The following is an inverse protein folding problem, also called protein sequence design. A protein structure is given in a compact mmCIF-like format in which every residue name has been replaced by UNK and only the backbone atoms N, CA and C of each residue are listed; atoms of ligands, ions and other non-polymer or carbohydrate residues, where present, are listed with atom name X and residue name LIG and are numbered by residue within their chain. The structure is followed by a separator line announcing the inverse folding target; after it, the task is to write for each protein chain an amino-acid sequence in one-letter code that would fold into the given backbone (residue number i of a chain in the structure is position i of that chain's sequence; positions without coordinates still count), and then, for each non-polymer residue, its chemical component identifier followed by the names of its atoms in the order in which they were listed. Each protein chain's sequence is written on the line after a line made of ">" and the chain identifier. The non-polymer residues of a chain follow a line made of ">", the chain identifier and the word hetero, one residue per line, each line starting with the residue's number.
data_IF_737600441422
#
_entry.id   IF_737600441422
#
_cell.length_a   1.000
_cell.length_b   1.000
_cell.length_c   1.000
_cell.angle_alpha   90.00
_cell.angle_beta   90.00
_cell.angle_gamma   90.00
#
_symmetry.space_group_name_H-M   'P 1'
#
loop_
_entity.id
_entity.type
_entity.pdbx_description
1 polymer ?
#
# COMPACT_ATOMS: atom_id res chain seq x y z
N UNK A 1 -8.81 -36.13 66.24
CA UNK A 1 -8.23 -37.31 64.88
C UNK A 1 -8.63 -36.05 63.56
N UNK A 2 -7.37 -36.18 62.70
CA UNK A 2 -7.45 -35.88 61.24
C UNK A 2 -7.51 -34.30 60.64
N UNK A 3 -7.11 -33.97 60.24
CA UNK A 3 -6.74 -32.80 59.44
C UNK A 3 -7.32 -33.51 57.51
N UNK A 4 -7.65 -32.69 56.54
CA UNK A 4 -7.68 -32.37 55.28
C UNK A 4 -8.02 -31.31 54.60
N UNK A 5 -6.66 -30.88 53.84
CA UNK A 5 -6.85 -29.90 52.82
C UNK A 5 -7.77 -30.88 51.58
N UNK A 6 -8.21 -29.96 51.25
CA UNK A 6 -8.73 -30.19 49.65
C UNK A 6 -8.10 -28.81 48.98
N UNK A 7 -7.12 -29.07 47.73
CA UNK A 7 -6.47 -28.07 47.06
C UNK A 7 -7.35 -26.94 45.76
N UNK A 8 -6.62 -25.95 45.65
CA UNK A 8 -7.62 -25.04 44.94
C UNK A 8 -7.66 -25.86 43.20
N UNK A 9 -8.93 -25.19 42.45
CA UNK A 9 -8.82 -24.75 41.14
C UNK A 9 -10.37 -24.54 40.65
N UNK A 10 -10.11 -23.50 40.42
CA UNK A 10 -11.74 -23.26 39.08
C UNK A 10 -10.88 -21.53 38.73
N UNK A 11 -9.87 -21.80 37.10
CA UNK A 11 -9.85 -21.04 36.64
C UNK A 11 -10.53 -20.19 35.97
N UNK A 12 -11.45 -19.05 36.57
CA UNK A 12 -12.75 -18.66 35.63
C UNK A 12 -12.17 -17.13 35.60
N UNK A 13 -11.45 -16.94 34.36
CA UNK A 13 -10.38 -15.88 34.17
C UNK A 13 -12.10 -15.45 33.29
N UNK A 14 -12.34 -14.22 34.18
CA UNK A 14 -13.28 -13.47 33.22
C UNK A 14 -12.75 -12.98 31.85
N UNK A 15 -13.84 -13.30 30.74
CA UNK A 15 -13.25 -13.10 29.62
C UNK A 15 -13.56 -11.30 29.42
N UNK A 16 -12.36 -11.07 29.14
CA UNK A 16 -12.42 -9.08 29.06
C UNK A 16 -13.16 -8.73 27.63
N UNK A 17 -14.44 -8.57 27.29
CA UNK A 17 -14.00 -8.49 25.78
C UNK A 17 -13.84 -6.99 25.46
N UNK A 18 -12.86 -6.66 24.97
CA UNK A 18 -12.05 -5.65 24.70
C UNK A 18 -12.95 -5.55 23.59
N UNK A 19 -13.88 -4.66 23.92
CA UNK A 19 -14.73 -3.77 22.63
C UNK A 19 -13.74 -2.80 21.69
N UNK A 20 -13.40 -2.70 21.01
CA UNK A 20 -12.85 -1.98 19.85
C UNK A 20 -13.95 -1.32 18.98
N UNK A 21 -14.19 0.22 19.53
CA UNK A 21 -15.48 0.96 18.84
C UNK A 21 -14.88 0.84 17.33
N UNK A 22 -15.63 0.13 16.30
CA UNK A 22 -15.23 -0.08 15.50
C UNK A 22 -15.49 1.60 14.53
N UNK A 23 -13.94 2.24 14.28
CA UNK A 23 -13.97 3.24 13.46
C UNK A 23 -14.86 3.19 12.01
N UNK A 24 -15.62 4.24 12.15
CA UNK A 24 -15.98 4.35 10.73
C UNK A 24 -15.54 3.67 9.47
N UNK A 25 -16.20 2.74 9.15
CA UNK A 25 -15.01 2.16 8.07
C UNK A 25 -15.26 2.54 6.68
N UNK A 26 -15.38 3.63 6.89
CA UNK A 26 -15.43 4.92 5.47
C UNK A 26 -14.77 5.94 5.67
N UNK A 27 -14.11 5.91 7.03
CA UNK A 27 -12.89 7.07 6.68
C UNK A 27 -11.32 6.94 6.11
N UNK A 28 -11.48 7.91 4.74
CA UNK A 28 -10.81 7.91 3.90
C UNK A 28 -9.25 8.23 4.42
N UNK A 29 -9.69 8.82 5.52
CA UNK A 29 -8.10 9.85 6.30
C UNK A 29 -7.21 8.67 6.73
N UNK A 30 -5.84 9.14 6.45
CA UNK A 30 -4.97 7.91 6.91
C UNK A 30 -4.44 9.22 8.15
N UNK A 31 -4.83 8.39 9.05
CA UNK A 31 -4.64 9.46 10.64
C UNK A 31 -2.83 9.28 10.82
N UNK A 32 -1.91 8.25 10.63
CA UNK A 32 -0.27 8.18 11.06
C UNK A 32 0.37 7.81 9.53
N UNK A 33 1.31 8.55 9.33
CA UNK A 33 2.68 8.73 8.52
C UNK A 33 3.67 8.49 9.44
N UNK A 34 5.19 7.47 8.49
CA UNK A 34 6.31 7.55 8.82
C UNK A 34 7.11 8.17 8.10
N UNK A 35 6.29 8.47 6.54
CA UNK A 35 6.88 9.23 5.61
C UNK A 35 7.80 10.33 6.00
N UNK A 36 7.33 11.48 6.49
CA UNK A 36 8.25 12.56 7.05
C UNK A 36 8.92 12.34 8.04
N UNK A 37 9.22 11.38 9.20
CA UNK A 37 10.10 11.08 10.66
C UNK A 37 10.52 9.84 10.16
N UNK A 38 10.42 9.02 9.61
CA UNK A 38 10.55 7.76 9.67
C UNK A 38 10.41 6.50 10.85
N UNK A 39 9.39 7.51 11.85
CA UNK A 39 8.83 7.37 13.30
C UNK A 39 7.42 7.08 13.03
N UNK A 40 6.41 6.59 13.27
CA UNK A 40 4.89 6.83 12.90
C UNK A 40 4.49 8.17 13.80
N UNK A 41 4.30 8.54 12.88
CA UNK A 41 3.45 9.71 14.03
C UNK A 41 2.09 10.53 13.28
N UNK A 42 1.42 10.95 13.85
CA UNK A 42 0.28 11.65 13.76
C UNK A 42 0.14 12.92 12.38
N UNK A 43 -0.78 12.71 11.73
CA UNK A 43 -0.44 13.77 10.39
C UNK A 43 -0.82 14.90 10.96
N UNK A 44 -1.25 14.95 11.83
CA UNK A 44 -1.77 16.88 12.41
C UNK A 44 -0.39 17.22 13.05
N UNK A 45 0.65 16.03 13.47
CA UNK A 45 2.01 16.48 14.30
C UNK A 45 3.05 16.59 13.85
N UNK A 46 3.00 16.22 12.27
CA UNK A 46 4.24 16.59 11.08
C UNK A 46 3.94 18.02 10.96
N UNK A 47 5.03 18.23 11.13
CA UNK A 47 5.48 20.05 10.31
C UNK A 47 5.57 19.94 8.76
N UNK A 48 5.36 19.14 7.86
CA UNK A 48 5.69 19.23 7.00
C UNK A 48 4.47 18.88 6.01
N UNK A 49 4.44 19.28 4.98
CA UNK A 49 3.18 19.05 3.99
C UNK A 49 3.22 17.94 3.36
N UNK A 50 2.04 17.09 4.19
CA UNK A 50 1.99 15.71 3.93
C UNK A 50 0.62 15.21 3.04
N UNK A 51 0.47 14.70 2.11
CA UNK A 51 -1.05 14.11 1.55
C UNK A 51 -0.91 12.73 1.46
N UNK A 52 -1.66 12.03 1.81
CA UNK A 52 -2.21 10.69 1.62
C UNK A 52 -2.89 9.91 1.21
N UNK A 53 -3.32 9.19 0.14
CA UNK A 53 -4.66 8.58 -0.88
C UNK A 53 -4.76 7.32 -0.34
N UNK A 54 -5.22 6.67 0.46
CA UNK A 54 -6.11 5.41 0.28
C UNK A 54 -6.20 5.05 -0.98
N UNK A 55 -5.83 3.88 -1.47
CA UNK A 55 -6.09 2.74 -2.69
C UNK A 55 -6.90 2.30 -3.05
N UNK A 56 -8.00 1.94 -1.94
CA UNK A 56 -9.06 0.71 -2.21
C UNK A 56 -10.40 1.52 -2.65
N UNK A 57 -10.42 2.85 -2.41
CA UNK A 57 -11.43 3.24 -3.17
C UNK A 57 -11.18 4.17 -4.50
N UNK A 58 -9.94 4.43 -4.78
CA UNK A 58 -9.37 4.41 -6.25
C UNK A 58 -9.61 2.99 -7.27
N UNK A 59 -9.68 2.07 -7.02
CA UNK A 59 -9.65 1.29 -7.54
C UNK A 59 -11.13 0.74 -7.81
N UNK A 60 -12.09 1.22 -6.81
CA UNK A 60 -13.45 1.30 -7.13
C UNK A 60 -14.08 2.37 -8.42
N UNK A 61 -13.12 3.18 -8.37
CA UNK A 61 -12.90 3.85 -9.55
C UNK A 61 -12.10 3.54 -11.03
N UNK A 62 -11.87 2.46 -11.08
CA UNK A 62 -11.11 1.82 -12.04
C UNK A 62 -9.69 2.65 -12.49
N UNK A 63 -9.37 3.03 -11.38
CA UNK A 63 -7.92 3.32 -11.66
C UNK A 63 -6.51 2.62 -11.07
N UNK A 64 -5.71 2.12 -11.93
CA UNK A 64 -4.82 1.09 -11.44
C UNK A 64 -3.28 1.65 -11.98
N UNK A 65 -3.17 3.49 -12.65
CA UNK A 65 -2.37 3.07 -12.60
C UNK A 65 -1.57 4.78 -11.91
N UNK A 66 -0.27 4.79 -11.20
CA UNK A 66 -0.13 5.59 -10.26
C UNK A 66 -0.15 7.13 -10.61
N UNK A 67 -0.08 7.70 -11.52
CA UNK A 67 0.09 8.67 -12.24
C UNK A 67 -1.58 9.54 -11.96
N UNK A 68 -2.39 8.26 -12.61
CA UNK A 68 -3.65 9.08 -12.99
C UNK A 68 -4.30 9.27 -11.46
N UNK A 69 -4.23 8.15 -10.48
CA UNK A 69 -4.64 8.63 -9.06
C UNK A 69 -3.70 10.25 -8.73
N UNK A 70 -2.18 10.39 -8.78
CA UNK A 70 -1.51 11.24 -7.79
C UNK A 70 -2.09 12.61 -8.69
N UNK A 71 -2.06 12.58 -9.94
CA UNK A 71 -2.15 13.96 -10.61
C UNK A 71 -3.89 14.82 -10.27
N UNK A 72 -4.57 14.29 -9.09
CA UNK A 72 -5.79 14.64 -8.60
C UNK A 72 -5.14 15.73 -7.69
N UNK A 73 -3.59 15.24 -6.80
CA UNK A 73 -3.11 15.80 -5.77
C UNK A 73 -2.39 17.22 -5.94
N UNK A 74 -2.96 17.95 -5.04
CA UNK A 74 -2.42 19.63 -5.42
C UNK A 74 -0.97 19.62 -5.71
N UNK A 75 0.09 20.16 -6.31
CA UNK A 75 1.22 20.27 -6.67
C UNK A 75 1.86 19.13 -7.00
N UNK A 76 1.27 18.83 -7.36
CA UNK A 76 1.84 17.10 -8.58
C UNK A 76 1.10 17.34 -9.78
N UNK A 77 2.37 17.27 -10.83
CA UNK A 77 1.69 16.96 -12.41
C UNK A 77 2.10 15.52 -12.79
N UNK A 78 1.05 14.75 -13.18
CA UNK A 78 1.85 13.42 -13.70
C UNK A 78 1.27 13.51 -15.26
N UNK A 79 2.67 13.27 -16.23
CA UNK A 79 2.49 12.93 -17.47
C UNK A 79 2.66 11.49 -17.77
N UNK A 80 1.71 11.33 -18.29
CA UNK A 80 1.74 9.76 -18.85
C UNK A 80 2.37 9.81 -19.78
N UNK A 81 3.73 8.86 -20.26
CA UNK A 81 3.99 8.20 -21.75
C UNK A 81 3.82 6.89 -22.04
N UNK A 82 4.32 6.31 -22.86
CA UNK A 82 3.88 4.77 -22.75
C UNK A 82 4.94 3.90 -22.19
N UNK A 83 6.10 4.32 -21.63
CA UNK A 83 7.33 3.78 -21.39
C UNK A 83 7.00 3.83 -19.80
N UNK A 84 7.30 5.18 -19.31
CA UNK A 84 7.27 5.86 -18.06
C UNK A 84 6.20 6.62 -17.77
N UNK A 85 5.96 6.97 -16.07
CA UNK A 85 5.12 8.03 -16.10
C UNK A 85 5.99 9.24 -15.69
N UNK A 86 5.86 10.21 -15.69
CA UNK A 86 6.53 11.46 -15.53
C UNK A 86 6.18 12.21 -14.70
N UNK A 87 6.23 11.95 -13.32
CA UNK A 87 5.63 12.50 -12.26
C UNK A 87 6.31 13.75 -11.66
N UNK A 88 5.77 14.84 -11.56
CA UNK A 88 6.48 15.86 -11.15
C UNK A 88 5.69 16.11 -9.80
N UNK A 89 6.71 16.55 -8.34
CA UNK A 89 6.17 17.14 -7.24
C UNK A 89 6.55 18.62 -7.22
N UNK A 90 5.57 19.72 -7.27
CA UNK A 90 6.04 21.10 -6.97
C UNK A 90 6.87 21.27 -8.16
N UNK A 91 6.41 21.28 -9.34
CA UNK A 91 7.27 21.44 -10.23
C UNK A 91 8.86 20.50 -11.09
N UNK A 92 9.83 19.91 -9.79
CA UNK A 92 10.53 19.27 -9.83
C UNK A 92 10.60 17.75 -9.87
N UNK A 93 11.14 16.94 -11.04
CA UNK A 93 10.66 15.84 -11.37
C UNK A 93 10.97 14.52 -9.89
N UNK A 94 9.75 13.93 -9.96
CA UNK A 94 10.06 13.13 -8.65
C UNK A 94 10.97 11.29 -9.50
N UNK A 95 10.48 11.49 -10.99
CA UNK A 95 10.61 9.96 -11.76
C UNK A 95 12.07 9.83 -11.59
N UNK A 96 12.33 10.34 -11.51
CA UNK A 96 14.39 10.15 -11.88
C UNK A 96 15.37 10.33 -10.31
N UNK A 97 14.56 10.05 -9.17
CA UNK A 97 14.72 9.48 -7.44
C UNK A 97 13.91 9.71 -6.29
N UNK A 98 12.58 10.10 -6.62
CA UNK A 98 11.83 10.37 -5.60
C UNK A 98 10.61 9.88 -5.55
N UNK A 99 10.77 9.10 -6.16
CA UNK A 99 9.67 7.74 -5.60
C UNK A 99 10.03 6.62 -5.21
N UNK A 100 9.51 6.35 -3.81
CA UNK A 100 9.70 5.43 -3.25
C UNK A 100 8.95 4.11 -2.38
N UNK A 101 9.51 2.85 -2.45
CA UNK A 101 8.18 2.27 -1.85
C UNK A 101 8.52 1.51 -0.22
N UNK A 102 7.95 1.96 0.31
CA UNK A 102 8.32 1.67 1.91
C UNK A 102 9.36 2.10 2.72
N UNK A 103 9.72 3.38 2.07
CA UNK A 103 10.35 4.08 2.56
C UNK A 103 11.82 3.62 1.56
N UNK A 104 11.87 2.51 0.80
CA UNK A 104 13.20 1.90 0.01
C UNK A 104 12.99 2.98 -1.63
N UNK A 105 14.18 3.27 -1.78
CA UNK A 105 13.91 3.88 -3.11
C UNK A 105 13.41 3.02 -4.34
N UNK A 106 12.35 3.28 -4.97
CA UNK A 106 11.64 3.17 -6.23
C UNK A 106 11.47 3.21 -7.96
N UNK A 107 12.09 4.55 -7.54
CA UNK A 107 12.41 5.29 -8.82
C UNK A 107 13.19 4.48 -9.99
N UNK A 108 12.46 4.79 -11.14
CA UNK A 108 13.44 4.26 -12.56
C UNK A 108 12.03 4.52 -13.65
N UNK A 109 12.53 4.91 -14.83
CA UNK A 109 11.26 4.85 -16.06
C UNK A 109 10.45 3.60 -16.52
N UNK A 110 10.05 3.04 -15.37
CA UNK A 110 8.58 2.11 -15.49
C UNK A 110 7.86 2.31 -15.01
N UNK A 111 6.48 2.05 -15.76
CA UNK A 111 5.13 2.02 -14.89
C UNK A 111 4.77 1.46 -14.01
N UNK A 112 4.10 1.63 -12.78
CA UNK A 112 4.47 0.31 -11.68
C UNK A 112 2.75 0.24 -11.58
N UNK A 113 3.19 -0.89 -11.30
CA UNK A 113 1.25 -1.88 -10.64
C UNK A 113 1.04 -1.27 -9.56
N UNK A 114 0.30 -0.55 -8.79
CA UNK A 114 -0.47 -0.21 -8.12
C UNK A 114 -1.35 -0.91 -7.16
N UNK A 115 -2.27 -2.20 -7.66
CA UNK A 115 -2.73 -2.94 -7.20
C UNK A 115 -2.59 -3.97 -5.86
N UNK A 116 -1.23 -3.72 -5.26
CA UNK A 116 -0.40 -4.17 -4.22
C UNK A 116 -0.31 -3.52 -3.39
N UNK A 117 -0.25 -1.42 -3.57
CA UNK A 117 -0.38 -0.93 -2.44
C UNK A 117 -1.49 -0.49 -1.76
N UNK A 118 -1.58 -0.12 -0.55
CA UNK A 118 -2.27 0.18 0.45
C UNK A 118 -2.80 1.66 0.16
N UNK A 119 -1.69 2.08 0.20
CA UNK A 119 -1.75 3.63 0.26
C UNK A 119 -0.29 4.65 -0.53
N UNK A 120 -0.58 5.89 -1.17
CA UNK A 120 0.40 7.23 -1.26
C UNK A 120 0.99 7.90 -0.50
N UNK A 121 2.05 8.27 -0.11
CA UNK A 121 2.31 9.49 0.81
C UNK A 121 3.07 10.35 0.44
N UNK A 122 2.84 11.71 -0.08
CA UNK A 122 3.51 13.03 -0.61
C UNK A 122 3.88 13.94 0.14
N UNK A 123 5.47 13.44 0.17
CA UNK A 123 5.88 14.67 1.40
C UNK A 123 6.46 15.88 0.50
N UNK A 124 5.77 16.60 0.64
CA UNK A 124 6.21 17.95 -0.09
C UNK A 124 7.17 18.67 0.53
N UNK A 125 8.44 19.37 -0.73
CA UNK A 125 9.37 20.06 -0.08
C UNK A 125 10.27 19.21 0.13
N UNK A 126 12.10 19.86 0.44
CA UNK A 126 13.03 18.91 0.60
C UNK A 126 13.29 17.95 1.95
N UNK A 127 13.04 16.85 1.35
CA UNK A 127 13.35 15.61 1.96
C UNK A 127 14.91 14.67 2.47
N UNK A 128 16.02 15.06 2.06
CA UNK A 128 17.10 14.59 1.92
C UNK A 128 17.75 14.14 2.64
N UNK A 129 17.35 15.34 4.13
CA UNK A 129 17.84 14.27 5.87
C UNK A 129 18.19 12.76 5.88
N UNK A 130 16.22 12.56 5.51
CA UNK A 130 15.80 11.12 5.83
C UNK A 130 16.22 10.68 4.54
N UNK A 131 15.73 10.84 3.45
CA UNK A 131 15.78 9.99 2.02
C UNK A 131 17.25 10.25 1.03
N UNK A 132 17.75 10.80 1.39
CA UNK A 132 19.49 11.48 0.89
C UNK A 132 18.98 11.91 -0.77
N UNK A 133 19.22 11.96 -1.56
CA UNK A 133 19.34 12.67 -2.58
C UNK A 133 18.12 13.22 -3.30
N UNK A 134 17.68 14.09 -3.11
CA UNK A 134 15.98 14.20 -3.60
C UNK A 134 16.33 15.39 -4.39
N UNK A 135 15.47 15.88 -5.66
CA UNK A 135 15.06 16.56 -6.61
C UNK A 135 15.00 17.79 -5.89
N UNK A 136 14.29 17.66 -4.83
CA UNK A 136 13.90 19.44 -3.77
C UNK A 136 12.39 19.64 -3.90
N UNK A 137 11.44 19.15 -4.75
CA UNK A 137 10.32 19.14 -5.23
C UNK A 137 9.19 18.03 -3.43
N UNK A 138 10.34 16.89 -3.52
CA UNK A 138 9.50 15.96 -2.37
C UNK A 138 9.91 14.78 -2.79
N UNK A 139 8.86 13.83 -1.80
CA UNK A 139 8.96 12.57 -2.48
C UNK A 139 7.63 11.71 -2.33
N UNK A 140 7.26 10.86 -3.26
CA UNK A 140 6.17 10.05 -2.92
C UNK A 140 6.69 8.35 -2.55
N UNK A 141 5.84 8.33 -1.19
CA UNK A 141 6.13 6.59 -0.65
C UNK A 141 4.77 6.14 -1.13
N UNK A 142 4.89 4.99 -1.48
CA UNK A 142 3.82 3.95 -2.05
C UNK A 142 4.36 2.65 -0.60
N UNK A 143 3.20 2.99 -0.09
CA UNK A 143 2.70 1.99 1.20
C UNK A 143 2.37 0.53 0.43
N UNK A 144 3.22 -0.56 0.82
CA UNK A 144 2.29 -1.50 0.57
C UNK A 144 1.41 -2.28 1.03
N UNK A 145 0.68 -3.17 0.69
CA UNK A 145 -0.44 -3.75 1.56
C UNK A 145 0.61 -5.38 1.89
N UNK A 146 0.82 -5.39 3.59
CA UNK A 146 1.14 -6.23 4.15
C UNK A 146 0.31 -7.12 4.96
N UNK A 147 0.85 -8.28 5.11
CA UNK A 147 -0.01 -9.30 6.24
C UNK A 147 -0.45 -8.68 7.47
N UNK A 148 -1.45 -8.58 7.73
CA UNK A 148 -1.69 -8.45 9.20
C UNK A 148 -3.02 -9.02 9.64
N UNK A 149 -3.14 -8.84 11.16
CA UNK A 149 -3.75 -9.74 11.81
C UNK A 149 -5.33 -9.93 11.92
N UNK A 150 -5.60 -8.55 10.90
CA UNK A 150 -7.15 -8.62 10.19
C UNK A 150 -7.11 -8.92 8.90
N UNK A 151 -8.08 -10.41 8.75
CA UNK A 151 -8.42 -11.17 7.41
C UNK A 151 -9.34 -10.17 6.15
N UNK A 152 -8.81 -9.01 5.51
CA UNK A 152 -9.50 -8.76 4.66
C UNK A 152 -9.22 -9.79 3.52
N UNK A 153 -10.18 -10.32 2.83
CA UNK A 153 -10.11 -10.46 1.18
C UNK A 153 -11.33 -10.12 0.65
N UNK A 154 -10.22 -9.41 -0.58
CA UNK A 154 -10.84 -8.77 -1.81
C UNK A 154 -10.92 -9.31 -3.04
N UNK A 155 -12.02 -9.58 -3.31
CA UNK A 155 -12.19 -10.16 -5.24
C UNK A 155 -13.06 -9.03 -6.06
N UNK A 156 -12.08 -8.17 -7.16
CA UNK A 156 -12.23 -7.41 -8.19
C UNK A 156 -11.93 -8.15 -9.57
N UNK A 157 -13.30 -7.60 -10.29
CA UNK A 157 -13.38 -8.14 -11.78
C UNK A 157 -13.80 -6.43 -12.37
N UNK A 158 -13.25 -5.74 -13.45
CA UNK A 158 -13.43 -4.83 -13.97
C UNK A 158 -13.44 -4.57 -15.80
N UNK A 159 -13.98 -3.73 -16.58
CA UNK A 159 -14.18 -3.86 -17.72
C UNK A 159 -14.58 -2.42 -18.13
N UNK A 160 -13.90 -2.36 -19.46
CA UNK A 160 -14.36 -0.94 -20.03
C UNK A 160 -13.85 -1.15 -21.73
N UNK A 161 -13.56 0.20 -22.38
CA UNK A 161 -13.34 0.56 -23.51
C UNK A 161 -12.45 0.17 -23.87
N UNK A 162 -11.81 -0.13 -25.08
CA UNK A 162 -11.03 -0.66 -25.70
C UNK A 162 -10.87 -2.15 -25.73
N UNK A 163 -11.48 -3.06 -25.14
CA UNK A 163 -11.66 -4.43 -24.61
C UNK A 163 -10.66 -4.58 -23.67
N UNK A 164 -10.56 -3.67 -22.53
CA UNK A 164 -10.14 -3.72 -21.51
C UNK A 164 -11.10 -4.50 -20.34
N UNK A 165 -9.94 -5.50 -19.59
CA UNK A 165 -10.60 -6.21 -18.83
C UNK A 165 -9.53 -6.79 -17.85
N UNK A 166 -10.04 -7.05 -16.58
CA UNK A 166 -9.18 -7.57 -15.67
C UNK A 166 -9.46 -8.18 -13.89
N UNK A 167 -8.91 -8.56 -13.23
CA UNK A 167 -9.13 -9.40 -11.93
C UNK A 167 -7.80 -9.11 -11.36
N UNK A 168 -8.46 -9.08 -10.10
CA UNK A 168 -7.68 -8.91 -9.00
C UNK A 168 -8.00 -9.60 -7.62
N UNK A 169 -7.15 -10.36 -7.09
CA UNK A 169 -7.22 -11.30 -6.02
C UNK A 169 -6.24 -10.57 -4.60
N UNK A 170 -7.08 -10.41 -3.54
CA UNK A 170 -6.38 -9.76 -2.60
C UNK A 170 -6.85 -10.60 -0.99
N UNK A 171 -5.87 -11.29 -0.29
CA UNK A 171 -6.24 -12.79 0.53
C UNK A 171 -5.18 -12.26 1.37
N UNK A 172 -5.76 -11.99 2.62
CA UNK A 172 -4.91 -12.03 3.78
C UNK A 172 -5.83 -13.22 4.80
N UNK A 173 -4.90 -14.04 5.45
CA UNK A 173 -4.92 -14.71 6.55
C UNK A 173 -4.21 -14.94 7.31
N UNK A 174 -4.96 -15.14 8.59
CA UNK A 174 -4.34 -15.34 9.91
C UNK A 174 -3.82 -16.69 9.91
N UNK A 175 -2.77 -17.33 10.36
CA UNK A 175 -2.19 -18.93 10.62
C UNK A 175 -2.69 -18.74 11.55
N UNK A 176 -1.78 -18.44 12.42
CA UNK A 176 -1.83 -18.17 14.30
C UNK A 176 -1.99 -17.06 14.92
N UNK A 177 -2.16 -17.11 16.23
CA UNK A 177 -1.84 -15.61 16.69
C UNK A 177 -0.80 -15.16 16.84
N UNK A 178 0.10 -15.66 16.10
CA UNK A 178 1.85 -14.84 15.42
C UNK A 178 1.86 -15.05 14.29
N UNK A 179 1.14 -15.26 13.33
CA UNK A 179 1.27 -15.46 11.70
C UNK A 179 0.44 -15.13 10.97
N UNK A 180 0.81 -14.31 9.91
CA UNK A 180 -0.04 -13.97 9.08
C UNK A 180 0.53 -13.65 7.71
N UNK A 181 -0.32 -14.15 6.98
CA UNK A 181 0.15 -14.04 5.41
C UNK A 181 -0.98 -13.29 4.62
N UNK A 182 -0.52 -12.92 3.45
CA UNK A 182 -0.64 -12.36 2.34
C UNK A 182 -0.60 -12.80 0.90
N UNK A 183 -1.46 -12.86 -0.26
CA UNK A 183 -1.58 -12.85 -1.05
C UNK A 183 -2.38 -11.88 -1.95
N UNK A 184 -1.54 -11.20 -2.98
CA UNK A 184 -1.62 -9.93 -4.11
C UNK A 184 -1.63 -10.74 -5.34
N UNK A 185 -2.94 -10.98 -5.85
CA UNK A 185 -2.52 -11.26 -7.59
C UNK A 185 -3.63 -10.34 -8.54
N UNK A 186 -2.81 -9.78 -9.44
CA UNK A 186 -3.91 -8.80 -10.22
C UNK A 186 -3.18 -9.45 -11.36
N UNK A 187 -4.05 -9.11 -12.79
CA UNK A 187 -4.20 -9.63 -14.33
C UNK A 187 -5.20 -8.72 -15.25
N UNK A 188 -4.57 -7.96 -15.99
CA UNK A 188 -5.23 -7.06 -16.85
C UNK A 188 -4.61 -7.07 -18.42
N UNK A 189 -5.70 -7.15 -19.34
CA UNK A 189 -5.48 -6.59 -20.95
C UNK A 189 -6.10 -5.45 -21.06
N UNK A 190 -5.64 -4.45 -22.06
CA UNK A 190 -6.49 -3.61 -22.68
C UNK A 190 -5.50 -3.77 -24.53
N UNK A 191 -6.84 -3.13 -25.30
CA UNK A 191 -5.97 -2.84 -26.55
C UNK A 191 -5.45 -1.32 -26.42
N UNK A 192 -5.86 -0.24 -25.68
CA UNK A 192 -5.88 1.05 -25.71
C UNK A 192 -6.22 2.00 -26.69
N UNK A 193 -6.26 3.02 -26.96
CA UNK A 193 -7.03 3.68 -27.73
C UNK A 193 -6.38 4.07 -28.85
N UNK A 194 -5.31 4.31 -29.12
CA UNK A 194 -4.50 3.94 -30.01
C UNK A 194 -4.37 2.31 -30.73
N UNK A 195 -4.32 2.51 -32.09
CA UNK A 195 -4.11 1.36 -33.44
C UNK A 195 -2.98 0.57 -33.07
N UNK A 196 -3.13 -0.38 -33.07
CA UNK A 196 -1.87 -1.22 -32.92
C UNK A 196 -1.35 -1.91 -31.60
N UNK A 197 -1.41 -1.31 -30.32
CA UNK A 197 -1.15 -1.26 -29.61
C UNK A 197 -1.60 -2.03 -28.58
N UNK A 198 -1.08 -3.14 -27.73
CA UNK A 198 -1.86 -3.87 -26.87
C UNK A 198 -0.99 -4.44 -25.93
N UNK A 199 -1.85 -4.10 -24.66
CA UNK A 199 -1.04 -4.09 -23.45
C UNK A 199 -1.45 -5.12 -22.16
N UNK A 200 -0.67 -5.85 -21.77
CA UNK A 200 -0.83 -7.26 -20.44
C UNK A 200 0.04 -6.98 -19.39
N UNK A 201 -0.49 -6.47 -17.93
CA UNK A 201 0.08 -6.76 -16.96
C UNK A 201 -0.52 -7.70 -16.18
N UNK A 202 0.33 -8.32 -15.12
CA UNK A 202 0.21 -9.33 -14.26
C UNK A 202 1.37 -9.32 -13.43
N UNK A 203 0.76 -9.16 -12.09
CA UNK A 203 1.30 -9.35 -10.75
C UNK A 203 1.17 -9.73 -9.77
N UNK A 204 2.27 -10.86 -8.85
CA UNK A 204 2.05 -11.78 -8.06
C UNK A 204 2.78 -10.65 -6.65
N UNK A 205 2.43 -10.70 -5.95
CA UNK A 205 2.89 -10.05 -4.44
C UNK A 205 2.63 -10.64 -3.51
N UNK A 206 3.27 -11.89 -2.61
CA UNK A 206 2.95 -12.21 -1.19
C UNK A 206 3.80 -11.75 -0.35
N UNK A 207 3.30 -11.65 1.25
CA UNK A 207 3.93 -10.72 2.44
C UNK A 207 3.32 -12.46 3.48
N UNK A 208 4.59 -12.06 4.47
CA UNK A 208 4.28 -12.91 5.82
C UNK A 208 4.62 -11.68 6.70
N UNK A 209 3.93 -11.51 7.63
CA UNK A 209 4.12 -11.32 8.97
C UNK A 209 4.26 -12.15 10.26
N UNK A 210 5.87 -12.30 11.09
CA UNK A 210 5.53 -12.63 12.16
C UNK A 210 5.65 -12.15 13.25
N UNK A 211 4.75 -11.80 14.28
CA UNK A 211 4.72 -10.78 15.47
C UNK A 211 5.16 -11.96 16.60
N UNK A 212 5.37 -11.58 17.88
CA UNK A 212 5.87 -12.52 18.43
C UNK A 212 5.33 -11.68 19.85
N UNK A 213 4.41 -11.03 19.54
CA UNK A 213 4.40 -10.08 20.97
C UNK A 213 4.84 -9.48 21.73
N UNK A 214 6.10 -10.41 21.99
CA UNK A 214 7.26 -9.68 22.85
C UNK A 214 8.34 -9.05 22.81
N UNK A 215 8.15 -7.95 21.40
CA UNK A 215 8.99 -7.27 20.91
C UNK A 215 9.59 -7.21 19.57
N UNK A 216 9.82 -8.26 19.59
CA UNK A 216 10.13 -9.14 18.08
C UNK A 216 9.26 -8.94 17.29
N UNK A 217 9.29 -8.28 15.72
CA UNK A 217 8.52 -8.54 14.54
C UNK A 217 9.12 -8.60 13.53
N UNK A 218 8.87 -9.70 12.64
CA UNK A 218 9.15 -9.51 11.34
C UNK A 218 8.31 -9.76 9.80
N UNK A 219 8.47 -9.19 9.50
CA UNK A 219 8.31 -8.36 7.76
C UNK A 219 8.48 -9.21 6.92
N UNK A 220 8.24 -10.32 5.70
CA UNK A 220 8.98 -10.53 4.47
C UNK A 220 7.66 -10.15 3.55
N UNK A 221 8.52 -9.68 2.12
CA UNK A 221 7.32 -9.51 1.10
C UNK A 221 7.91 -9.57 -0.07
N UNK A 222 7.31 -9.93 -0.87
CA UNK A 222 7.83 -10.20 -2.41
C UNK A 222 7.07 -9.66 -3.52
N UNK A 223 7.63 -9.08 -4.55
CA UNK A 223 6.72 -8.70 -5.74
C UNK A 223 6.85 -8.91 -6.76
N UNK A 224 6.30 -9.61 -7.84
CA UNK A 224 7.17 -9.82 -9.54
C UNK A 224 5.83 -9.14 -9.65
N UNK A 225 5.97 -8.20 -11.28
CA UNK A 225 5.06 -7.25 -11.91
C UNK A 225 5.83 -8.03 -13.16
N UNK A 226 5.20 -8.12 -13.97
CA UNK A 226 5.21 -8.33 -15.76
C UNK A 226 4.58 -7.72 -16.51
N UNK A 227 5.05 -6.50 -17.63
CA UNK A 227 4.59 -5.57 -18.21
C UNK A 227 4.54 -6.17 -19.69
N UNK A 228 3.80 -6.46 -20.29
CA UNK A 228 4.08 -6.57 -21.99
C UNK A 228 3.39 -5.58 -22.42
N UNK A 229 3.98 -5.24 -23.65
CA UNK A 229 3.44 -4.46 -24.48
C UNK A 229 3.70 -4.74 -26.05
N UNK A 230 2.57 -3.97 -26.86
CA UNK A 230 3.08 -4.45 -28.50
C UNK A 230 3.07 -3.04 -29.02
N UNK A 231 4.14 -2.23 -29.64
CA UNK A 231 3.97 -1.19 -30.33
C UNK A 231 3.23 -1.16 -31.72
#
# INVERSE_FOLDING_TARGET
>A
MAYAQVRANDNNIETIKVVATIGDNNDQHIKKSSTATKTPFDIKDISQTITSVKLEQQKIYGQHYLGVIVNKLSGIDATSDMRDEGIKIRGFSASSGDIYRDGIRASGQVRQIITNIERIEVLKGPASVLYGRSSGGGIMNMISKQANFDPPSTFSLHGGSWNKYGEMIDVNHVLNDKLAVRMTVDHQSDKGFRKGIKQRDMMVSPSVLYDSFEGFNWLAQYTNDKLWRKL
#
